data_IF_428836999321
#
_entry.id   IF_428836999321
#
_cell.length_a   1.000
_cell.length_b   1.000
_cell.length_c   1.000
_cell.angle_alpha   90.00
_cell.angle_beta   90.00
_cell.angle_gamma   90.00
#
_symmetry.space_group_name_H-M   'P 1'
#
loop_
_entity.id
_entity.type
_entity.pdbx_description
1 polymer ?
#
# COMPACT_ATOMS: atom_id res chain seq x y z
N UNK A 1 -33.43 0.43 0.75
CA UNK A 1 -32.38 0.76 1.49
C UNK A 1 -30.68 0.30 1.03
N UNK A 2 -30.26 1.17 0.04
CA UNK A 2 -29.02 0.21 -0.74
C UNK A 2 -28.00 1.38 -1.50
N UNK A 3 -27.82 2.35 -0.39
CA UNK A 3 -26.59 3.05 -0.91
C UNK A 3 -25.13 3.26 0.04
N UNK A 4 -25.67 2.12 0.54
CA UNK A 4 -23.81 1.59 0.95
C UNK A 4 -22.59 1.44 1.18
N UNK A 5 -22.81 0.79 -0.74
CA UNK A 5 -22.18 -0.14 -1.15
C UNK A 5 -20.98 0.41 -2.02
N UNK A 6 -21.34 1.67 -2.41
CA UNK A 6 -20.74 1.63 -4.05
C UNK A 6 -18.94 2.51 -3.78
N UNK A 7 -18.64 3.33 -2.61
CA UNK A 7 -17.76 3.63 -2.40
C UNK A 7 -16.73 2.77 -1.62
N UNK A 8 -17.49 1.68 -1.18
CA UNK A 8 -16.24 0.29 -0.91
C UNK A 8 -16.14 -0.66 -2.08
N UNK A 9 -17.16 -0.71 -2.58
CA UNK A 9 -16.98 -1.43 -4.43
C UNK A 9 -15.63 -0.70 -5.15
N UNK A 10 -15.65 0.57 -5.03
CA UNK A 10 -14.69 1.18 -6.26
C UNK A 10 -13.26 1.20 -5.56
N UNK A 11 -13.53 1.20 -4.60
CA UNK A 11 -12.03 1.25 -3.51
C UNK A 11 -11.77 -0.24 -3.10
N UNK A 12 -12.27 -1.31 -3.70
CA UNK A 12 -11.66 -2.65 -4.25
C UNK A 12 -11.14 -2.82 -5.37
N UNK A 13 -12.07 -2.59 -5.87
CA UNK A 13 -11.50 -2.15 -7.76
C UNK A 13 -10.13 -1.53 -7.85
N UNK A 14 -9.87 -0.11 -7.45
CA UNK A 14 -9.41 0.41 -7.64
C UNK A 14 -7.59 0.24 -6.31
N UNK A 15 -8.08 -0.71 -5.27
CA UNK A 15 -7.09 -1.14 -4.90
C UNK A 15 -6.55 -2.38 -5.77
N UNK A 16 -6.87 -3.06 -6.31
CA UNK A 16 -6.51 -4.19 -7.20
C UNK A 16 -5.62 -3.74 -8.28
N UNK A 17 -6.24 -2.56 -8.94
CA UNK A 17 -5.62 -1.79 -9.82
C UNK A 17 -4.27 -1.19 -9.82
N UNK A 18 -3.98 -0.52 -8.57
CA UNK A 18 -2.77 0.49 -8.23
C UNK A 18 -2.03 -1.34 -7.63
N UNK A 19 -2.28 -2.27 -7.08
CA UNK A 19 -1.29 -3.46 -6.24
C UNK A 19 -1.13 -4.21 -8.01
N UNK A 20 -1.92 -3.91 -8.79
CA UNK A 20 -1.81 -5.29 -9.77
C UNK A 20 0.00 -5.45 -10.50
N UNK A 21 -0.03 -4.39 -10.38
CA UNK A 21 1.71 -4.33 -10.84
C UNK A 21 2.75 -5.01 -10.14
N UNK A 22 2.40 -5.15 -8.97
CA UNK A 22 3.25 -5.77 -7.87
C UNK A 22 3.74 -7.11 -8.24
N UNK A 23 2.13 -8.48 -8.18
CA UNK A 23 2.74 -9.78 -8.93
C UNK A 23 3.20 -9.73 -10.14
N UNK A 24 3.18 -8.68 -11.25
CA UNK A 24 3.31 -9.16 -12.57
C UNK A 24 5.17 -8.47 -12.24
N UNK A 25 5.55 -7.38 -11.42
CA UNK A 25 6.96 -7.23 -11.18
C UNK A 25 8.17 -8.32 -10.40
N UNK A 26 7.08 -9.29 -9.51
CA UNK A 26 7.54 -9.88 -8.77
C UNK A 26 7.89 -11.04 -9.61
N UNK A 27 6.62 -11.71 -10.55
CA UNK A 27 6.94 -12.85 -10.87
C UNK A 27 7.34 -12.75 -12.37
N UNK A 28 7.68 -11.85 -12.91
CA UNK A 28 8.85 -11.39 -13.98
C UNK A 28 10.17 -11.41 -13.99
N UNK A 29 11.24 -11.54 -14.77
CA UNK A 29 12.49 -11.36 -14.70
C UNK A 29 13.06 -10.11 -13.97
N UNK A 30 12.16 -9.44 -13.36
CA UNK A 30 12.98 -7.71 -13.15
C UNK A 30 12.92 -7.53 -11.83
N UNK A 31 14.47 -6.81 -11.80
CA UNK A 31 15.30 -6.87 -10.71
C UNK A 31 13.88 -6.33 -8.93
N UNK A 32 12.68 -6.30 -9.56
CA UNK A 32 12.05 -5.65 -8.28
C UNK A 32 12.29 -6.51 -6.88
N UNK A 33 11.87 -7.87 -7.08
CA UNK A 33 12.29 -8.70 -6.38
C UNK A 33 13.45 -8.89 -5.42
N UNK A 34 14.91 -7.99 -5.46
CA UNK A 34 15.77 -7.73 -5.07
C UNK A 34 15.79 -6.69 -4.22
N UNK A 35 14.76 -5.70 -5.10
CA UNK A 35 14.71 -4.30 -4.06
C UNK A 35 13.49 -4.82 -2.77
N UNK A 36 12.38 -5.68 -3.11
CA UNK A 36 12.08 -5.63 -1.84
C UNK A 36 12.71 -6.75 -0.60
N UNK A 37 13.32 -7.60 -1.28
CA UNK A 37 14.57 -8.35 -0.12
C UNK A 37 15.11 -7.39 0.22
N UNK A 38 15.84 -6.59 -0.13
CA UNK A 38 16.15 -5.05 1.18
C UNK A 38 15.49 -4.95 1.98
N UNK A 39 13.99 -4.55 2.15
CA UNK A 39 13.13 -4.23 2.74
C UNK A 39 12.38 -5.51 3.75
N UNK A 40 12.74 -6.31 3.24
CA UNK A 40 12.79 -7.95 4.66
C UNK A 40 13.17 -8.88 3.76
N UNK A 41 13.80 -9.52 4.16
CA UNK A 41 14.29 -11.37 3.24
C UNK A 41 13.36 -12.44 4.11
N UNK A 42 12.12 -12.80 3.43
CA UNK A 42 11.26 -14.13 4.03
C UNK A 42 12.05 -15.12 3.68
N UNK A 43 13.06 -15.37 2.77
CA UNK A 43 13.43 -16.27 1.86
C UNK A 43 12.93 -16.86 0.78
N UNK A 44 13.98 -17.49 -0.37
CA UNK A 44 13.51 -17.51 -1.43
C UNK A 44 12.57 -17.91 -1.88
N UNK A 45 11.72 -18.95 -1.47
CA UNK A 45 10.24 -19.01 -1.05
C UNK A 45 9.23 -18.48 -0.72
N UNK A 46 9.56 -17.90 0.12
CA UNK A 46 8.60 -16.79 0.86
C UNK A 46 8.26 -15.20 0.23
N UNK A 47 9.63 -15.10 0.00
CA UNK A 47 9.83 -13.69 -0.32
C UNK A 47 8.44 -13.33 -1.74
N UNK A 48 8.51 -14.19 -2.62
CA UNK A 48 7.47 -13.92 -4.03
C UNK A 48 6.15 -14.00 -3.81
N UNK A 49 6.16 -15.00 -2.89
CA UNK A 49 4.32 -15.14 -1.88
C UNK A 49 4.32 -13.92 -1.43
N UNK A 50 4.82 -13.17 -0.31
CA UNK A 50 4.50 -12.17 0.69
C UNK A 50 4.73 -10.93 -0.93
N UNK A 51 5.46 -10.25 -1.37
CA UNK A 51 5.43 -9.22 -2.14
C UNK A 51 4.26 -9.21 -2.78
N UNK A 52 3.98 -10.63 -4.06
CA UNK A 52 3.57 -10.64 -4.92
C UNK A 52 2.42 -10.99 -5.02
N UNK A 53 1.66 -11.81 -3.46
CA UNK A 53 0.32 -11.79 -3.32
C UNK A 53 -0.01 -11.59 -1.89
N UNK A 54 0.11 -11.82 -0.66
CA UNK A 54 0.26 -10.71 0.69
C UNK A 54 0.32 -9.45 1.00
N UNK A 55 1.04 -8.76 0.35
CA UNK A 55 1.12 -7.52 0.23
C UNK A 55 0.38 -6.44 -0.44
N UNK A 56 0.16 -7.14 -1.88
CA UNK A 56 -1.51 -6.38 -2.94
C UNK A 56 -2.55 -6.72 -2.06
N UNK A 57 -2.98 -7.95 -1.58
CA UNK A 57 -3.95 -8.35 -0.57
C UNK A 57 -4.01 -7.19 0.96
N UNK A 58 -2.81 -7.11 1.15
CA UNK A 58 -3.03 -6.10 2.09
C UNK A 58 -3.60 -4.75 1.69
N UNK A 59 -2.96 -4.20 0.41
CA UNK A 59 -3.44 -2.88 0.16
C UNK A 59 -4.89 -2.81 -0.32
N UNK A 60 -5.30 -3.50 -0.95
CA UNK A 60 -6.65 -3.90 -1.47
C UNK A 60 -7.96 -3.96 0.34
N UNK A 61 -6.95 -4.58 1.11
CA UNK A 61 -8.00 -4.67 2.61
C UNK A 61 -7.78 -3.16 3.64
N UNK A 62 -7.01 -2.69 3.11
CA UNK A 62 -6.46 -1.04 3.30
C UNK A 62 -7.62 0.11 2.73
N UNK A 63 -7.27 0.07 1.11
CA UNK A 63 -8.62 0.50 0.70
C UNK A 63 -10.09 0.14 1.23
N UNK A 64 -10.11 -0.91 0.89
CA UNK A 64 -11.51 -1.12 1.63
C UNK A 64 -11.77 -0.37 3.20
N UNK A 65 -11.27 -0.86 3.83
CA UNK A 65 -11.28 -0.47 5.10
C UNK A 65 -11.45 1.26 5.55
N UNK A 66 -10.58 1.74 4.75
CA UNK A 66 -10.34 3.10 4.38
C UNK A 66 -11.68 3.67 4.19
N UNK A 67 -12.05 2.90 2.85
CA UNK A 67 -13.56 3.82 2.26
C UNK A 67 -14.23 3.31 2.96
N UNK A 68 -14.79 1.83 4.14
CA UNK A 68 -15.70 1.73 5.15
C UNK A 68 -15.67 3.24 5.64
N UNK A 69 -14.74 3.71 6.46
CA UNK A 69 -14.76 4.18 7.24
C UNK A 69 -15.09 5.86 7.41
N UNK A 70 -14.95 6.55 5.78
CA UNK A 70 -15.41 7.72 4.93
C UNK A 70 -16.40 7.96 4.53
N UNK A 71 -17.29 6.31 4.15
CA UNK A 71 -18.50 6.24 3.95
C UNK A 71 -19.91 7.09 4.58
N UNK A 72 -19.28 7.44 6.21
CA UNK A 72 -20.56 7.81 6.64
C UNK A 72 -20.05 9.30 7.13
N UNK A 73 -19.03 9.86 6.57
CA UNK A 73 -18.97 11.27 6.36
C UNK A 73 -18.78 11.97 5.10
N UNK A 74 -18.66 11.09 3.96
CA UNK A 74 -18.61 11.40 2.92
C UNK A 74 -19.56 12.21 2.45
N UNK A 75 -21.03 12.42 2.40
CA UNK A 75 -21.44 13.91 2.18
C UNK A 75 -21.41 14.73 2.82
N UNK A 76 -21.03 14.73 4.25
CA UNK A 76 -20.88 16.03 5.33
C UNK A 76 -19.80 16.85 5.20
N UNK A 77 -18.65 16.49 4.06
CA UNK A 77 -17.23 16.76 4.28
C UNK A 77 -17.38 17.06 2.25
N UNK A 78 -16.17 18.24 2.18
CA UNK A 78 -16.09 18.23 0.25
C UNK A 78 -15.09 17.36 -0.10
N UNK A 79 -15.34 17.52 -1.50
CA UNK A 79 -14.50 15.94 -2.44
C UNK A 79 -13.33 16.34 -2.23
N UNK A 80 -12.33 17.12 -2.21
CA UNK A 80 -11.05 17.59 -1.72
C UNK A 80 -10.07 16.89 -0.53
N UNK A 81 -11.48 17.15 0.74
CA UNK A 81 -11.22 16.48 2.16
C UNK A 81 -11.10 15.22 2.32
N UNK A 82 -12.37 14.36 1.64
CA UNK A 82 -12.63 13.25 1.18
C UNK A 82 -11.19 12.35 0.51
N UNK A 83 -10.67 12.80 -0.39
CA UNK A 83 -9.71 12.11 -0.92
C UNK A 83 -8.11 12.39 -0.44
N UNK A 84 -8.24 13.67 0.65
CA UNK A 84 -7.24 13.76 1.46
C UNK A 84 -7.29 12.64 2.74
N UNK A 85 -8.34 12.78 3.38
CA UNK A 85 -8.31 11.65 4.13
C UNK A 85 -8.39 10.06 3.69
N UNK A 86 -8.79 10.31 2.82
CA UNK A 86 -8.60 8.62 2.24
C UNK A 86 -7.08 8.43 1.90
N UNK A 87 -6.57 9.22 0.87
CA UNK A 87 -5.12 9.07 0.65
C UNK A 87 -4.11 9.09 2.17
N UNK A 88 -4.65 9.85 3.09
CA UNK A 88 -3.81 9.91 3.64
C UNK A 88 -3.95 8.61 4.90
N UNK A 89 -5.26 7.92 5.00
CA UNK A 89 -5.16 7.12 6.08
C UNK A 89 -4.87 5.49 5.22
N UNK A 90 -4.95 5.46 3.75
CA UNK A 90 -4.14 4.03 3.49
C UNK A 90 -2.62 4.43 3.18
N UNK A 91 -1.93 5.83 2.97
CA UNK A 91 -0.54 5.47 2.84
C UNK A 91 0.34 5.74 4.24
N UNK A 92 -0.50 6.50 5.03
CA UNK A 92 0.66 6.25 6.49
C UNK A 92 0.37 4.65 6.89
N UNK A 93 -0.70 3.89 7.07
CA UNK A 93 -0.95 2.44 7.11
C UNK A 93 0.19 1.68 6.19
N UNK A 94 0.35 2.11 5.38
CA UNK A 94 1.15 1.06 4.01
C UNK A 94 2.74 1.87 4.70
N UNK A 95 3.12 2.91 4.76
CA UNK A 95 4.52 3.61 5.72
C UNK A 95 4.32 2.62 7.04
N UNK A 96 3.73 2.74 8.02
CA UNK A 96 4.33 2.16 9.27
C UNK A 96 4.11 0.41 8.81
N UNK A 97 3.45 -0.06 8.09
CA UNK A 97 3.64 -1.21 8.06
C UNK A 97 4.79 -1.73 7.27
N UNK A 98 5.23 -1.04 6.31
CA UNK A 98 6.59 -1.55 5.42
C UNK A 98 7.40 -1.37 6.97
N UNK A 99 7.38 -0.02 7.24
CA UNK A 99 8.71 0.09 8.74
C UNK A 99 8.67 -0.79 9.29
N UNK A 100 7.57 -1.35 10.18
CA UNK A 100 7.19 -2.56 11.06
C UNK A 100 8.05 -3.96 10.43
N UNK A 101 7.62 -4.25 9.30
CA UNK A 101 8.15 -5.28 8.96
C UNK A 101 9.55 -4.96 8.32
N UNK A 102 9.92 -3.77 8.16
CA UNK A 102 11.39 -3.62 8.30
C UNK A 102 12.55 -4.23 9.56
N UNK A 103 11.54 -3.64 10.79
CA UNK A 103 12.49 -3.70 11.78
C UNK A 103 12.31 -4.87 11.90
N UNK A 104 11.00 -5.71 12.37
CA UNK A 104 11.45 -7.30 12.12
C UNK A 104 11.85 -8.17 11.65
N UNK A 105 12.32 -7.96 10.30
CA UNK A 105 13.10 -8.68 8.98
C UNK A 105 14.33 -8.31 9.74
N UNK A 106 14.79 -7.16 9.91
CA UNK A 106 16.25 -6.91 10.76
C UNK A 106 16.73 -7.74 12.09
N UNK A 107 15.24 -8.34 13.17
CA UNK A 107 15.52 -8.90 14.10
C UNK A 107 15.71 -10.37 13.93
N UNK A 108 14.74 -10.88 12.76
CA UNK A 108 14.78 -12.39 12.75
C UNK A 108 15.81 -12.80 11.64
N UNK A 109 15.82 -11.54 10.50
CA UNK A 109 17.10 -12.41 10.26
C UNK A 109 18.76 -12.32 10.64
N UNK A 110 18.61 -11.41 11.95
CA UNK A 110 20.16 -11.42 12.40
C UNK A 110 20.05 -9.79 12.21
N UNK A 111 20.74 -9.32 12.88
CA UNK A 111 22.36 -8.52 12.74
C UNK A 111 23.24 -9.43 13.09
N UNK A 112 23.79 -9.81 12.43
CA UNK A 112 24.47 -10.94 11.90
C UNK A 112 26.03 -10.27 11.60
N UNK A 113 26.17 -9.67 13.04
CA UNK A 113 27.49 -8.74 13.11
C UNK A 113 28.81 -9.02 12.00
N UNK A 114 29.13 -9.55 10.81
CA UNK A 114 30.02 -9.70 9.72
C UNK A 114 30.42 -9.12 8.87
N UNK A 115 30.05 -7.31 8.46
CA UNK A 115 30.40 -6.45 7.89
C UNK A 115 29.57 -5.29 8.75
N UNK A 116 30.65 -4.80 9.31
CA UNK A 116 30.36 -3.36 10.18
C UNK A 116 30.24 -2.16 9.05
N UNK A 117 30.85 -2.01 8.07
CA UNK A 117 30.70 -1.42 6.88
C UNK A 117 29.66 -1.49 6.18
N UNK A 118 29.22 -2.63 5.94
CA UNK A 118 28.11 -2.76 4.80
C UNK A 118 26.82 -2.60 5.84
N UNK A 119 26.32 -2.78 7.00
CA UNK A 119 25.05 -1.98 7.72
C UNK A 119 24.58 -1.11 7.75
N UNK A 120 25.66 -0.02 7.28
CA UNK A 120 24.85 1.39 7.20
C UNK A 120 24.32 1.53 5.81
N UNK A 121 25.40 1.34 5.03
CA UNK A 121 24.50 0.93 3.58
C UNK A 121 23.50 0.67 3.10
N UNK A 122 23.23 -0.75 3.65
CA UNK A 122 22.37 -1.27 3.47
C UNK A 122 20.70 -0.58 4.57
N UNK A 123 21.25 -0.57 5.37
CA UNK A 123 20.02 0.44 5.80
C UNK A 123 19.60 1.86 5.27
N UNK A 124 20.28 1.99 5.17
CA UNK A 124 20.63 3.84 4.33
C UNK A 124 19.64 3.46 2.83
N UNK A 125 20.13 2.39 2.79
CA UNK A 125 19.01 1.52 0.99
C UNK A 125 17.83 1.13 1.55
N UNK A 126 17.85 0.56 1.86
CA UNK A 126 16.24 -0.43 2.87
C UNK A 126 15.45 0.57 3.06
N UNK A 127 15.89 2.11 2.96
CA UNK A 127 14.70 3.30 4.31
C UNK A 127 14.72 4.08 2.91
N UNK A 128 15.89 4.29 1.89
CA UNK A 128 15.39 4.88 0.52
C UNK A 128 14.05 3.58 -0.13
N UNK A 129 14.68 2.94 0.03
CA UNK A 129 13.31 1.63 -1.01
C UNK A 129 12.29 1.90 -0.34
N UNK A 130 12.33 1.93 1.12
CA UNK A 130 10.73 2.35 2.17
C UNK A 130 10.28 3.50 1.81
N UNK A 131 11.03 4.36 1.28
CA UNK A 131 10.57 5.77 0.95
C UNK A 131 9.71 5.87 -0.26
N UNK A 132 10.76 5.50 -1.03
CA UNK A 132 10.34 5.51 -2.46
C UNK A 132 8.85 4.69 -2.77
N UNK A 133 8.97 2.98 -2.68
CA UNK A 133 7.93 2.29 -2.47
C UNK A 133 6.64 3.02 -1.99
N UNK A 134 6.68 3.99 -0.65
CA UNK A 134 5.37 4.29 -0.26
C UNK A 134 5.44 5.58 -0.88
N UNK A 135 6.17 6.43 -1.67
CA UNK A 135 6.04 7.79 -2.22
C UNK A 135 5.04 7.13 -3.94
N UNK A 136 5.28 6.40 -4.23
CA UNK A 136 5.20 5.42 -5.26
C UNK A 136 3.36 5.33 -4.94
N UNK A 137 3.59 4.90 -4.06
CA UNK A 137 1.96 4.08 -3.57
C UNK A 137 0.90 5.35 -3.12
N UNK A 138 1.73 6.56 -2.39
CA UNK A 138 0.87 7.81 -1.89
C UNK A 138 0.19 8.35 -3.29
N UNK A 139 1.20 8.30 -4.63
CA UNK A 139 0.96 8.91 -5.52
C UNK A 139 -0.55 8.24 -6.46
N UNK A 140 -0.10 7.13 -6.53
CA UNK A 140 -1.33 5.69 -7.02
C UNK A 140 -2.53 6.44 -5.87
N UNK A 141 -2.84 6.16 -4.68
CA UNK A 141 -3.54 6.33 -3.83
C UNK A 141 -4.06 7.14 -3.67
N UNK A 142 -3.58 8.52 -3.89
CA UNK A 142 -4.05 9.66 -4.53
C UNK A 142 -5.14 9.95 -5.23
N UNK A 143 -4.57 9.48 -6.67
CA UNK A 143 -4.84 9.62 -7.98
C UNK A 143 -6.47 8.85 -8.16
N UNK A 144 -6.05 7.70 -7.28
CA UNK A 144 -7.25 6.40 -7.24
C UNK A 144 -8.68 7.20 -5.89
N UNK A 145 -8.37 7.72 -5.26
CA UNK A 145 -9.13 8.87 -4.23
C UNK A 145 -10.11 9.49 -5.15
N UNK A 146 -9.02 10.35 -6.03
CA UNK A 146 -10.15 11.43 -6.87
C UNK A 146 -11.07 10.54 -7.38
N UNK A 147 -10.89 9.37 -8.23
CA UNK A 147 -11.73 8.34 -8.81
C UNK A 147 -13.08 8.20 -8.09
N UNK A 148 -12.51 7.46 -7.17
CA UNK A 148 -13.34 7.01 -5.81
C UNK A 148 -14.12 7.85 -5.38
N UNK A 149 -13.97 8.63 -4.88
CA UNK A 149 -15.14 9.82 -4.24
C UNK A 149 -15.63 10.17 -5.41
N UNK A 150 -15.31 10.83 -6.70
CA UNK A 150 -16.43 11.19 -7.81
C UNK A 150 -17.40 10.46 -8.05
N UNK A 151 -16.97 9.51 -8.14
CA UNK A 151 -17.55 8.13 -8.62
C UNK A 151 -19.19 7.77 -7.67
N UNK A 152 -18.22 7.92 -6.70
CA UNK A 152 -19.30 7.59 -5.31
C UNK A 152 -20.25 8.63 -4.97
N UNK A 153 -20.27 9.71 -4.81
CA UNK A 153 -20.90 11.17 -4.81
C UNK A 153 -22.03 11.09 -5.85
N UNK A 154 -21.08 11.34 -7.25
CA UNK A 154 -22.17 11.39 -7.95
C UNK A 154 -23.38 10.36 -8.51
N UNK A 155 -23.07 9.33 -7.72
CA UNK A 155 -24.27 8.20 -7.99
C UNK A 155 -25.42 8.49 -6.48
N UNK A 156 -24.78 9.49 -5.77
CA UNK A 156 -25.64 9.64 -4.19
C UNK A 156 -26.37 10.91 -4.42
N UNK A 157 -25.93 11.76 -5.49
CA UNK A 157 -27.09 12.96 -5.77
C UNK A 157 -27.89 12.77 -7.21
N UNK A 158 -28.03 11.35 -7.34
CA UNK A 158 -29.37 10.67 -8.60
C UNK A 158 -30.15 9.76 -8.17
N UNK A 159 -30.09 9.90 -6.98
CA UNK A 159 -31.14 9.18 -5.91
C UNK A 159 -31.60 10.31 -4.57
#
# INVERSE_FOLDING_TARGET
METKNNIQKYSIIAGILVCLFFPLLIFSDSYFIFQCIQICDFGIFWNPIFWGILFPLFIVFLFWNTAKKINFSLNQISYFQACSQFSFGVSSKIITTLFTIYVIGLFVNGISSVLNVQIPYQILFSLLMILFLSFVLMILTFISSFIIVKLSQNTQSLN
#
